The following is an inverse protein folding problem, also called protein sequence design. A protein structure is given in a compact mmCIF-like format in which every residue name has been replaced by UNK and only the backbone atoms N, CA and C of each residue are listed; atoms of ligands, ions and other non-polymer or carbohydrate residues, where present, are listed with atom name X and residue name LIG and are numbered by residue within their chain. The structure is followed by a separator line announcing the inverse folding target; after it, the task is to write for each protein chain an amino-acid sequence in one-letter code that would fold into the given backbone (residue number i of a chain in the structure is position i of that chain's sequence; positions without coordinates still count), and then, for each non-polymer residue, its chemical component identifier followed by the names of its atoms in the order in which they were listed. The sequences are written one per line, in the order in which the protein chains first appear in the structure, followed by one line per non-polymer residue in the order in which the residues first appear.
data_IF_450602439926
#
_entry.id   IF_450602439926
#
_cell.length_a   1.000
_cell.length_b   1.000
_cell.length_c   1.000
_cell.angle_alpha   90.00
_cell.angle_beta   90.00
_cell.angle_gamma   90.00
#
_symmetry.space_group_name_H-M   'P 1'
#
loop_
_entity.id
_entity.type
_entity.pdbx_description
1 polymer ?
#
# COMPACT_ATOMS: atom_id res chain seq x y z
N UNK A 1 -29.16 -43.19 15.28
CA UNK A 1 -27.09 -42.23 15.73
C UNK A 1 -26.94 -42.12 14.57
N UNK A 2 -27.32 -41.69 13.67
CA UNK A 2 -26.23 -41.42 12.53
C UNK A 2 -25.83 -40.61 11.66
N UNK A 3 -26.71 -39.53 11.52
CA UNK A 3 -26.99 -38.41 11.50
C UNK A 3 -26.63 -36.94 11.88
N UNK A 4 -26.50 -36.87 13.03
CA UNK A 4 -26.45 -35.66 13.10
C UNK A 4 -24.79 -35.54 13.29
N UNK A 5 -23.73 -36.25 13.09
CA UNK A 5 -22.17 -35.94 13.16
C UNK A 5 -22.01 -35.45 11.39
N UNK A 6 -22.62 -35.61 10.98
CA UNK A 6 -22.21 -34.87 9.30
C UNK A 6 -22.40 -33.83 9.32
N UNK A 7 -23.15 -32.91 10.21
CA UNK A 7 -23.21 -31.06 10.02
C UNK A 7 -22.28 -30.64 11.00
N UNK A 8 -21.09 -31.12 11.94
CA UNK A 8 -20.23 -30.60 12.48
C UNK A 8 -18.65 -30.85 11.56
N UNK A 9 -18.65 -31.44 10.70
CA UNK A 9 -17.33 -31.60 9.99
C UNK A 9 -17.67 -31.10 8.56
N UNK A 10 -18.43 -30.13 8.45
CA UNK A 10 -18.79 -29.33 7.24
C UNK A 10 -17.78 -27.57 7.95
N UNK A 11 -18.42 -27.21 8.86
CA UNK A 11 -17.41 -25.70 9.15
C UNK A 11 -16.37 -25.79 9.36
N UNK A 12 -15.10 -26.14 8.81
CA UNK A 12 -13.69 -25.66 8.62
C UNK A 12 -13.04 -25.47 7.62
N UNK A 13 -13.95 -25.72 6.68
CA UNK A 13 -13.82 -25.44 5.17
C UNK A 13 -13.83 -24.03 4.65
N UNK A 14 -14.62 -23.69 5.47
CA UNK A 14 -15.31 -21.69 4.86
C UNK A 14 -14.42 -20.71 5.56
N UNK A 15 -13.18 -21.16 6.25
CA UNK A 15 -12.89 -20.34 6.82
C UNK A 15 -11.23 -20.24 6.28
N UNK A 16 -11.36 -20.38 5.03
CA UNK A 16 -9.87 -20.30 4.26
C UNK A 16 -9.48 -19.21 3.30
N UNK A 17 -10.82 -18.71 3.29
CA UNK A 17 -11.09 -17.52 2.51
C UNK A 17 -10.70 -16.25 3.28
N UNK A 18 -10.37 -16.09 4.51
CA UNK A 18 -10.13 -14.95 4.91
C UNK A 18 -8.61 -14.35 4.72
N UNK A 19 -7.66 -15.52 4.58
CA UNK A 19 -5.68 -15.42 4.72
C UNK A 19 -5.75 -14.21 3.36
N UNK A 20 -4.62 -13.76 3.90
CA UNK A 20 -4.15 -12.54 2.88
C UNK A 20 -3.55 -13.15 1.70
N UNK A 21 -3.77 -12.45 0.68
CA UNK A 21 -3.80 -12.87 -0.69
C UNK A 21 -2.17 -13.03 -0.78
N UNK A 22 -1.65 -14.27 -1.32
CA UNK A 22 -0.03 -14.35 -2.04
C UNK A 22 0.39 -14.33 -3.70
N UNK A 23 -0.13 -13.05 -4.00
CA UNK A 23 0.78 -12.52 -5.23
C UNK A 23 1.69 -13.13 -5.84
N UNK A 24 2.53 -13.93 -6.53
CA UNK A 24 3.97 -14.21 -6.43
C UNK A 24 4.21 -13.69 -7.68
N UNK A 25 4.85 -12.57 -8.49
CA UNK A 25 5.42 -12.35 -9.65
C UNK A 25 6.84 -13.30 -9.97
N UNK A 26 7.44 -13.67 -11.19
CA UNK A 26 8.35 -14.27 -11.44
C UNK A 26 9.54 -13.28 -11.09
N UNK A 27 11.02 -13.39 -10.40
CA UNK A 27 12.10 -12.55 -10.19
C UNK A 27 12.39 -12.12 -12.04
N UNK A 28 11.84 -12.88 -13.26
CA UNK A 28 12.39 -12.01 -14.82
C UNK A 28 11.21 -10.76 -14.81
N UNK A 29 10.34 -10.65 -14.37
CA UNK A 29 9.38 -9.86 -14.24
C UNK A 29 9.33 -8.57 -13.25
N UNK A 30 9.93 -9.26 -12.33
CA UNK A 30 10.41 -8.10 -11.12
C UNK A 30 11.74 -7.24 -11.67
N UNK A 31 12.60 -7.93 -12.32
CA UNK A 31 14.24 -7.46 -12.37
C UNK A 31 13.63 -6.73 -13.94
N UNK A 32 12.94 -6.75 -14.44
CA UNK A 32 12.50 -6.24 -15.99
C UNK A 32 11.78 -5.17 -15.58
N UNK A 33 10.74 -5.11 -14.31
CA UNK A 33 10.10 -3.95 -13.97
C UNK A 33 10.58 -2.58 -13.11
N UNK A 34 12.25 -3.38 -12.54
CA UNK A 34 12.73 -2.61 -11.91
C UNK A 34 12.99 -0.67 -12.59
N UNK A 35 12.58 0.24 -11.58
CA UNK A 35 12.66 1.33 -11.67
C UNK A 35 13.47 2.34 -10.58
N UNK A 36 14.14 2.80 -10.65
CA UNK A 36 15.19 3.69 -10.43
C UNK A 36 14.36 5.31 -10.47
N UNK A 37 14.47 6.33 -9.50
CA UNK A 37 13.74 7.60 -9.86
C UNK A 37 14.53 7.93 -9.55
N UNK A 38 15.16 9.36 -10.05
CA UNK A 38 15.95 10.65 -10.32
C UNK A 38 15.60 10.96 -8.83
N UNK A 39 14.64 10.71 -8.03
CA UNK A 39 14.27 11.77 -6.90
C UNK A 39 15.38 11.00 -5.68
N UNK A 40 15.55 12.45 -4.61
CA UNK A 40 16.39 11.70 -3.93
C UNK A 40 15.71 10.87 -2.75
N UNK A 41 16.36 9.70 -1.92
CA UNK A 41 15.84 8.64 -1.47
C UNK A 41 14.80 8.93 -0.35
N UNK A 42 13.79 8.55 0.11
CA UNK A 42 12.78 8.89 0.78
C UNK A 42 11.96 7.55 1.38
N UNK A 43 11.51 7.29 2.58
CA UNK A 43 10.15 6.57 2.80
C UNK A 43 8.61 7.54 2.97
N UNK A 44 7.94 6.77 2.09
CA UNK A 44 6.57 7.87 2.51
C UNK A 44 5.41 7.01 2.84
N UNK A 45 4.46 7.77 4.20
CA UNK A 45 3.47 6.96 4.15
C UNK A 45 2.49 7.75 3.06
N UNK A 46 1.62 6.82 2.57
CA UNK A 46 0.28 6.72 1.87
C UNK A 46 -0.84 7.09 2.72
N UNK A 47 -1.80 7.43 3.71
CA UNK A 47 -2.54 7.22 4.24
C UNK A 47 -4.28 7.68 3.58
N UNK A 48 -5.17 6.70 3.36
CA UNK A 48 -6.42 7.20 2.03
C UNK A 48 -7.81 7.59 3.83
N UNK A 49 -7.86 8.85 3.33
CA UNK A 49 -8.83 9.49 4.74
C UNK A 49 -9.63 9.65 4.09
N UNK A 50 -11.05 9.40 5.06
CA UNK A 50 -12.57 9.76 4.77
C UNK A 50 -12.57 11.40 5.03
N UNK A 51 -13.54 12.07 3.32
CA UNK A 51 -13.65 13.13 3.75
C UNK A 51 -14.91 13.49 4.82
N UNK A 52 -16.03 12.83 4.91
CA UNK A 52 -16.89 13.13 5.72
C UNK A 52 -16.82 13.21 7.49
N UNK A 53 -16.10 11.99 7.40
CA UNK A 53 -15.66 11.98 8.65
C UNK A 53 -13.89 12.09 9.75
N UNK A 54 -13.65 11.95 8.34
CA UNK A 54 -11.67 11.99 8.84
C UNK A 54 -11.44 10.77 9.12
N UNK A 55 -11.83 9.58 8.92
CA UNK A 55 -11.77 8.18 9.27
C UNK A 55 -10.64 7.45 8.48
N UNK A 56 -9.62 6.83 8.93
CA UNK A 56 -8.62 6.41 8.41
C UNK A 56 -9.01 5.03 7.33
N UNK A 57 -9.10 4.92 5.80
CA UNK A 57 -9.66 3.92 5.57
C UNK A 57 -8.07 3.05 5.47
N UNK A 58 -6.68 3.29 4.86
CA UNK A 58 -5.77 2.44 4.17
C UNK A 58 -4.42 3.49 4.74
N UNK A 59 -3.38 2.47 4.83
CA UNK A 59 -2.76 2.77 4.71
C UNK A 59 -1.24 1.75 4.13
N UNK A 60 -0.65 2.94 2.95
CA UNK A 60 0.47 2.07 2.41
C UNK A 60 1.54 2.57 2.63
N UNK A 61 3.15 2.33 2.11
CA UNK A 61 4.35 2.72 2.00
C UNK A 61 5.01 2.94 1.19
N UNK A 62 5.49 3.80 0.43
CA UNK A 62 6.58 3.88 -0.78
C UNK A 62 7.84 4.21 -0.43
N UNK A 63 8.60 3.64 -0.58
CA UNK A 63 9.95 3.53 -0.72
C UNK A 63 11.03 3.89 -1.63
N UNK A 64 11.63 4.67 -1.64
CA UNK A 64 13.00 5.05 -3.14
C UNK A 64 14.04 5.12 -2.21
N UNK A 65 14.86 3.89 -2.98
CA UNK A 65 16.42 3.71 -2.84
C UNK A 65 17.00 3.17 -3.99
N UNK A 66 17.03 2.03 -4.17
CA UNK A 66 17.99 1.50 -4.92
C UNK A 66 16.84 1.08 -6.24
N UNK A 67 15.56 1.27 -5.51
CA UNK A 67 14.57 0.75 -6.47
C UNK A 67 13.09 1.81 -6.08
N UNK A 68 12.25 2.23 -6.97
CA UNK A 68 11.04 2.35 -5.81
C UNK A 68 10.08 1.44 -6.31
N UNK A 69 9.59 1.43 -4.83
CA UNK A 69 8.76 0.10 -4.29
C UNK A 69 7.32 0.76 -3.46
N UNK A 70 6.25 0.14 -3.68
CA UNK A 70 4.94 0.34 -2.35
C UNK A 70 4.59 -0.87 -2.50
N UNK A 71 4.82 -0.61 -0.69
CA UNK A 71 4.26 -1.70 0.11
C UNK A 71 2.87 -1.38 0.33
N UNK A 72 2.14 -1.97 0.02
CA UNK A 72 0.20 -1.89 0.07
C UNK A 72 -0.25 -3.15 1.15
N UNK A 73 -0.48 -3.51 2.40
CA UNK A 73 -0.45 -4.50 2.96
C UNK A 73 -1.53 -4.38 2.94
N UNK A 74 -2.58 -5.74 3.13
CA UNK A 74 -4.56 -5.72 2.58
C UNK A 74 -4.57 -4.86 1.78
N UNK A 75 -4.00 -4.22 0.79
CA UNK A 75 -4.52 -3.06 0.09
C UNK A 75 -4.99 -3.73 -1.19
N UNK A 76 -5.99 -2.95 -1.95
CA UNK A 76 -7.20 -3.69 -3.07
C UNK A 76 -6.59 -3.30 -4.46
N UNK A 77 -5.52 -2.41 -4.83
CA UNK A 77 -5.31 -2.12 -6.42
C UNK A 77 -4.47 -3.23 -6.52
N UNK A 78 -4.19 -2.90 -7.86
CA UNK A 78 -3.67 -4.08 -8.57
C UNK A 78 -3.83 -2.97 -10.21
N UNK A 79 -2.06 -3.55 -11.20
CA UNK A 79 -2.12 -2.77 -12.22
C UNK A 79 -1.66 -4.12 -13.28
N UNK A 80 -2.20 -4.68 -14.34
CA UNK A 80 -1.67 -5.64 -14.92
C UNK A 80 0.00 -5.40 -15.38
N UNK A 81 0.52 -3.90 -15.95
CA UNK A 81 2.08 -3.85 -15.65
C UNK A 81 3.01 -4.04 -14.71
N UNK A 82 2.11 -3.71 -13.44
CA UNK A 82 3.03 -3.77 -12.38
C UNK A 82 3.20 -4.83 -11.57
N UNK A 83 4.26 -5.66 -11.60
CA UNK A 83 4.13 -7.20 -10.96
C UNK A 83 4.36 -6.74 -9.19
N UNK A 84 3.80 -7.81 -8.93
CA UNK A 84 3.67 -7.78 -6.99
C UNK A 84 4.21 -9.35 -6.79
N UNK A 85 4.91 -8.64 -5.48
CA UNK A 85 5.24 -9.91 -4.85
C UNK A 85 4.67 -9.37 -3.01
N UNK A 86 3.86 -10.18 -2.64
CA UNK A 86 3.11 -10.23 -1.15
C UNK A 86 3.08 -8.59 -1.12
N UNK A 87 1.87 -8.36 -1.39
CA UNK A 87 1.76 -7.08 -1.15
C UNK A 87 2.69 -5.96 -1.44
N UNK A 88 4.21 -6.37 -1.98
CA UNK A 88 5.40 -5.83 -2.77
C UNK A 88 4.91 -5.55 -3.93
N UNK A 89 4.47 -4.26 -4.12
CA UNK A 89 4.15 -3.34 -5.87
C UNK A 89 5.85 -3.00 -5.95
N UNK A 90 6.33 -3.69 -7.57
CA UNK A 90 7.75 -2.96 -8.04
C UNK A 90 7.69 -2.44 -9.34
N UNK A 91 8.54 -1.78 -9.49
CA UNK A 91 8.46 -0.80 -11.09
C UNK A 91 8.03 0.73 -11.08
N UNK A 92 7.42 1.64 -9.79
CA UNK A 92 6.98 2.35 -9.13
C UNK A 92 7.46 3.49 -10.08
N UNK A 93 7.07 3.85 -11.15
CA UNK A 93 7.54 5.23 -11.73
C UNK A 93 6.52 6.22 -11.55
N UNK A 94 6.90 7.69 -11.87
CA UNK A 94 5.56 8.65 -10.91
C UNK A 94 4.36 8.40 -11.72
N UNK A 95 3.87 7.74 -13.14
CA UNK A 95 2.93 7.64 -13.78
C UNK A 95 2.03 6.49 -12.74
N UNK A 96 2.73 5.19 -12.47
CA UNK A 96 2.26 4.36 -11.77
C UNK A 96 1.78 4.92 -9.78
N UNK A 97 3.09 5.74 -9.89
CA UNK A 97 2.23 6.10 -8.04
C UNK A 97 1.07 6.95 -8.47
N UNK A 98 1.21 8.01 -9.67
CA UNK A 98 -0.13 8.53 -9.80
C UNK A 98 -1.31 7.79 -9.71
N UNK A 99 -1.46 6.82 -10.58
CA UNK A 99 -2.21 5.48 -10.44
C UNK A 99 -2.73 4.82 -9.45
N UNK A 100 -1.77 4.82 -7.75
CA UNK A 100 -2.21 4.47 -7.36
C UNK A 100 -2.75 5.52 -5.70
N UNK A 101 -2.56 6.76 -6.60
CA UNK A 101 -3.12 7.65 -5.33
C UNK A 101 -4.63 7.92 -6.27
N UNK A 102 -4.87 7.95 -7.43
CA UNK A 102 -6.29 8.39 -7.98
C UNK A 102 -7.01 7.26 -7.69
N UNK A 103 -6.34 6.11 -7.61
CA UNK A 103 -6.91 5.11 -7.10
C UNK A 103 -7.96 5.07 -5.82
N UNK A 104 -7.22 5.82 -5.25
CA UNK A 104 -8.24 5.91 -3.92
C UNK A 104 -8.34 7.40 -3.08
N UNK A 105 -7.78 8.06 -4.17
CA UNK A 105 -8.45 9.53 -4.56
C UNK A 105 -9.79 9.41 -4.89
N UNK A 106 -10.73 9.70 -4.40
CA UNK A 106 -12.08 9.65 -4.70
C UNK A 106 -13.50 11.01 -3.99
N UNK A 107 -14.34 11.22 -4.74
CA UNK A 107 -15.43 11.92 -4.06
C UNK A 107 -15.52 11.59 -2.26
N UNK A 108 -15.35 10.79 -2.04
CA UNK A 108 -15.55 10.71 -0.88
C UNK A 108 -13.96 10.27 -0.03
N UNK A 109 -13.04 10.06 -0.35
CA UNK A 109 -11.50 9.84 0.20
C UNK A 109 -10.42 10.89 -0.58
N UNK A 110 -9.59 11.33 0.44
CA UNK A 110 -8.62 11.80 0.07
C UNK A 110 -7.29 11.16 0.29
N UNK A 111 -6.25 11.68 -0.09
CA UNK A 111 -4.98 10.63 0.27
C UNK A 111 -3.96 11.53 0.56
N UNK A 112 -3.55 11.37 1.76
CA UNK A 112 -1.97 11.75 2.35
C UNK A 112 -1.03 11.49 2.09
N UNK A 113 0.47 11.93 1.39
CA UNK A 113 0.98 11.72 1.12
C UNK A 113 2.15 12.21 1.66
N UNK A 114 3.12 11.69 3.11
CA UNK A 114 3.92 12.19 4.10
C UNK A 114 5.27 11.58 3.69
N UNK A 115 5.90 12.22 3.29
CA UNK A 115 7.45 11.57 3.02
C UNK A 115 8.41 11.94 3.36
N UNK A 116 9.36 11.51 4.10
CA UNK A 116 10.78 11.82 5.19
C UNK A 116 11.79 11.74 4.08
N UNK A 117 12.76 12.11 3.93
CA UNK A 117 14.14 12.07 2.96
C UNK A 117 14.72 11.54 4.41
N UNK A 118 15.64 10.01 3.69
CA UNK A 118 16.78 9.23 4.09
C UNK A 118 18.10 8.91 3.15
N UNK A 119 18.81 8.20 3.73
CA UNK A 119 19.65 7.95 3.44
C UNK A 119 19.30 6.54 2.38
N UNK A 120 20.01 6.51 1.48
CA UNK A 120 20.11 5.21 0.46
C UNK A 120 19.69 3.96 0.99
N UNK A 121 20.90 3.52 2.24
CA UNK A 121 20.56 2.66 2.53
C UNK A 121 19.71 2.43 3.71
N UNK A 122 19.73 3.57 4.30
CA UNK A 122 17.66 3.06 5.57
C UNK A 122 16.52 2.96 4.30
N UNK A 123 16.37 3.31 3.23
CA UNK A 123 15.43 3.16 2.09
C UNK A 123 15.83 1.60 1.73
N UNK A 124 16.77 1.11 1.37
CA UNK A 124 17.05 0.11 0.62
C UNK A 124 16.74 -1.16 1.88
N UNK A 125 17.24 -0.54 3.22
CA UNK A 125 16.69 -1.59 4.41
C UNK A 125 15.21 -1.76 4.36
N UNK A 126 14.50 -0.80 4.37
CA UNK A 126 12.91 -1.04 4.45
C UNK A 126 12.39 -1.24 3.54
N UNK A 127 13.10 -0.98 2.28
CA UNK A 127 12.25 -1.93 1.05
C UNK A 127 12.80 -3.68 0.89
N UNK A 128 13.91 -4.36 1.78
CA UNK A 128 14.09 -5.42 2.06
C UNK A 128 13.28 -5.79 3.53
N UNK A 129 12.94 -5.30 4.39
CA UNK A 129 12.32 -5.65 5.27
C UNK A 129 10.88 -5.68 4.83
N UNK A 130 10.15 -4.70 3.67
CA UNK A 130 8.43 -4.90 3.36
C UNK A 130 8.59 -6.45 2.56
N UNK A 131 9.54 -6.83 1.80
CA UNK A 131 9.75 -7.81 1.05
C UNK A 131 9.97 -9.34 1.74
N UNK A 132 10.30 -8.84 2.94
CA UNK A 132 10.17 -9.94 4.40
C UNK A 132 9.35 -10.18 5.14
N UNK A 133 8.36 -9.22 5.20
CA UNK A 133 7.14 -8.83 6.45
C UNK A 133 6.07 -10.10 5.86
N UNK A 134 5.93 -10.15 4.32
CA UNK A 134 4.82 -10.95 3.99
C UNK A 134 3.63 -9.94 3.30
N UNK A 135 2.75 -10.82 2.94
CA UNK A 135 1.67 -10.45 2.58
C UNK A 135 0.35 -9.77 4.15
N UNK A 136 -0.41 -9.24 3.94
CA UNK A 136 -1.71 -8.75 5.28
C UNK A 136 -2.85 -8.89 5.25
N UNK A 137 -2.97 -9.18 6.01
CA UNK A 137 -4.50 -9.98 6.50
C UNK A 137 -5.18 -8.51 6.29
N UNK A 138 -6.34 -8.88 5.79
CA UNK A 138 -7.41 -7.38 5.55
C UNK A 138 -7.53 -6.78 6.59
N UNK A 139 -7.62 -5.71 6.40
CA UNK A 139 -7.97 -4.24 7.64
C UNK A 139 -6.54 -4.64 8.26
N UNK A 140 -5.08 -4.89 8.01
CA UNK A 140 -3.95 -5.23 9.23
C UNK A 140 -3.03 -4.15 8.43
N UNK A 141 -3.89 -2.99 7.45
CA UNK A 141 -2.37 -2.59 7.12
C UNK A 141 -1.37 -1.24 7.53
N UNK A 142 -1.77 -1.17 8.72
CA UNK A 142 -1.48 -0.08 9.59
C UNK A 142 -0.51 -0.86 10.53
N UNK A 143 -1.26 -2.08 10.74
CA UNK A 143 -0.06 -2.70 11.50
C UNK A 143 0.81 -3.45 10.87
N UNK A 144 0.72 -4.12 9.69
CA UNK A 144 2.06 -4.60 8.53
C UNK A 144 2.66 -3.33 8.40
N UNK A 145 2.62 -2.48 7.88
CA UNK A 145 2.93 -0.95 8.28
C UNK A 145 3.75 -0.85 8.97
N UNK A 146 3.52 -0.62 10.70
CA UNK A 146 4.40 -0.08 11.40
C UNK A 146 5.37 -0.82 11.95
N UNK A 147 4.77 -2.88 11.77
CA UNK A 147 5.91 -3.49 11.77
C UNK A 147 7.15 -3.15 11.22
N UNK A 148 6.90 -2.84 9.79
CA UNK A 148 7.76 -2.56 8.44
C UNK A 148 9.18 -1.49 9.04
N UNK A 149 8.16 -0.49 9.36
CA UNK A 149 9.05 0.69 10.05
C UNK A 149 9.67 0.48 11.37
N UNK A 150 9.00 -0.34 12.39
CA UNK A 150 9.79 -0.44 13.80
C UNK A 150 11.31 -0.83 13.43
N UNK A 151 11.99 -1.56 12.30
CA UNK A 151 13.15 -2.00 12.12
C UNK A 151 13.97 -1.34 11.11
N UNK A 152 13.31 -0.39 10.68
CA UNK A 152 14.20 0.82 9.89
C UNK A 152 14.72 1.75 10.85
N UNK A 153 16.25 2.26 10.99
CA UNK A 153 16.92 3.31 11.15
C UNK A 153 15.97 4.55 11.24
N UNK A 154 15.75 5.31 12.28
CA UNK A 154 15.27 6.29 12.70
C UNK A 154 13.07 6.55 12.12
N UNK A 155 12.94 5.40 12.68
CA UNK A 155 11.46 4.74 12.58
C UNK A 155 10.84 3.83 13.69
N UNK A 156 12.18 3.32 14.47
CA UNK A 156 11.55 2.33 15.27
C UNK A 156 10.13 2.42 16.20
N UNK A 157 9.92 3.88 16.76
CA UNK A 157 8.89 4.33 17.67
C UNK A 157 7.53 4.49 16.71
N UNK A 158 7.40 3.35 15.37
CA UNK A 158 6.30 2.98 14.86
C UNK A 158 5.38 2.85 15.54
N UNK A 159 4.23 3.01 15.54
CA UNK A 159 3.02 2.77 16.50
C UNK A 159 2.87 1.36 15.94
N UNK A 160 2.29 0.33 16.69
CA UNK A 160 1.67 -1.19 16.37
C UNK A 160 0.05 -0.82 16.64
N UNK A 161 -0.79 -1.43 15.15
CA UNK A 161 -1.61 -0.97 15.68
C UNK A 161 -2.49 -0.97 14.69
N UNK A 162 -4.19 -1.20 14.40
CA UNK A 162 -4.90 -0.81 13.35
C UNK A 162 -5.57 0.54 12.78
N UNK A 163 -5.00 1.50 13.58
CA UNK A 163 -5.36 2.50 12.86
C UNK A 163 -4.41 3.19 12.39
N UNK A 164 -4.57 3.59 10.90
CA UNK A 164 -4.14 4.38 9.74
C UNK A 164 -3.70 6.16 10.36
N UNK A 165 -4.39 6.24 10.53
CA UNK A 165 -4.80 8.38 11.28
C UNK A 165 -3.77 8.19 12.39
N UNK A 166 -3.35 7.17 13.09
CA UNK A 166 -2.83 7.38 14.29
C UNK A 166 -1.10 6.79 13.93
N UNK A 167 -1.08 6.02 12.84
CA UNK A 167 0.21 5.56 12.36
C UNK A 167 0.98 7.02 11.60
N UNK A 168 -0.11 7.63 10.70
CA UNK A 168 -0.01 9.24 10.41
C UNK A 168 0.82 10.30 11.29
N UNK A 169 -0.14 10.58 12.23
CA UNK A 169 0.23 10.96 13.79
C UNK A 169 1.41 11.10 14.32
N UNK A 170 2.10 10.18 14.46
CA UNK A 170 3.14 9.69 14.72
C UNK A 170 4.17 9.85 13.62
N UNK A 171 3.90 9.18 12.32
CA UNK A 171 5.15 9.65 11.34
C UNK A 171 5.15 11.48 10.89
N UNK A 172 4.00 12.42 11.16
CA UNK A 172 4.02 13.18 11.12
C UNK A 172 5.25 14.11 12.38
N UNK A 173 5.52 13.53 12.99
CA UNK A 173 6.34 13.76 13.65
C UNK A 173 7.82 13.69 13.85
N UNK A 174 7.80 12.88 12.88
CA UNK A 174 9.51 12.75 12.20
C UNK A 174 10.27 13.85 11.21
N UNK A 175 12.01 14.28 11.92
CA UNK A 175 12.12 15.03 11.70
C UNK A 175 12.28 15.07 9.90
N UNK A 176 12.16 16.30 9.39
CA UNK A 176 12.61 16.63 8.19
C UNK A 176 10.78 16.62 7.24
N UNK A 177 9.68 15.62 7.86
CA UNK A 177 8.58 15.32 7.07
C UNK A 177 7.86 16.67 6.17
N UNK A 178 7.31 16.10 4.83
CA UNK A 178 6.52 16.73 3.82
C UNK A 178 5.48 16.17 3.94
N UNK A 179 4.54 17.10 3.84
CA UNK A 179 3.14 16.65 3.62
C UNK A 179 2.23 16.99 2.49
N UNK A 180 1.90 16.03 1.53
CA UNK A 180 1.28 16.74 0.19
C UNK A 180 -0.41 16.04 0.65
N UNK A 181 -1.63 16.49 -0.05
CA UNK A 181 -3.03 16.23 0.29
C UNK A 181 -3.01 15.80 -1.18
N UNK A 182 -3.53 15.19 -1.58
CA UNK A 182 -4.71 14.58 -3.07
C UNK A 182 -5.87 14.11 -3.35
N UNK A 183 -6.68 15.12 -3.77
CA UNK A 183 -7.88 14.85 -3.84
C UNK A 183 -8.43 14.68 -5.28
N UNK A 184 -9.70 14.28 -5.36
CA UNK A 184 -10.28 13.74 -7.01
C UNK A 184 -10.19 15.47 -7.63
N UNK A 185 -10.04 15.58 -8.76
CA UNK A 185 -10.06 16.66 -9.26
C UNK A 185 -8.65 17.45 -9.10
N UNK A 186 -7.70 17.60 -8.31
CA UNK A 186 -6.73 18.11 -8.53
C UNK A 186 -5.97 18.47 -9.50
N UNK A 187 -5.25 19.22 -10.21
CA UNK A 187 -5.04 19.65 -11.33
C UNK A 187 -3.51 18.34 -12.07
N UNK A 188 -3.47 17.66 -10.85
CA UNK A 188 -2.10 16.81 -11.55
C UNK A 188 -2.69 15.54 -11.81
N UNK A 189 -3.83 15.80 -11.61
CA UNK A 189 -4.72 14.23 -11.68
C UNK A 189 -5.13 13.60 -13.58
N UNK A 190 -4.48 12.86 -13.72
CA UNK A 190 -3.80 12.26 -15.53
C UNK A 190 -5.72 11.65 -15.62
N UNK A 191 -6.01 12.34 -16.02
CA UNK A 191 -7.43 12.20 -16.81
C UNK A 191 -6.82 11.31 -18.54
N UNK A 192 -8.24 10.19 -18.37
CA UNK A 192 -7.84 9.19 -19.38
C UNK A 192 -7.12 7.83 -18.90
N UNK A 193 -7.32 6.92 -17.69
CA UNK A 193 -7.17 5.88 -17.75
C UNK A 193 -7.99 4.67 -17.16
N UNK A 194 -8.03 3.96 -17.66
CA UNK A 194 -8.95 2.41 -17.31
C UNK A 194 -8.04 2.04 -15.74
N UNK A 195 -9.10 1.70 -14.42
CA UNK A 195 -8.49 1.00 -13.61
C UNK A 195 -9.29 0.07 -13.54
N UNK A 196 -8.51 -1.02 -13.33
CA UNK A 196 -8.95 -2.44 -13.63
C UNK A 196 -8.78 -3.12 -11.75
N UNK A 197 -10.11 -3.34 -11.10
CA UNK A 197 -9.96 -3.86 -9.67
C UNK A 197 -9.58 -5.18 -9.74
N UNK A 198 -9.46 -5.26 -7.96
CA UNK A 198 -9.29 -7.08 -7.65
C UNK A 198 -10.39 -8.44 -8.22
N UNK A 199 -11.86 -7.66 -8.16
CA UNK A 199 -12.93 -8.07 -8.45
C UNK A 199 -12.82 -8.61 -10.09
N UNK A 200 -12.40 -7.99 -11.06
CA UNK A 200 -12.24 -7.29 -12.28
C UNK A 200 -12.84 -6.89 -12.62
N UNK A 201 -13.74 -5.74 -12.31
CA UNK A 201 -14.26 -4.75 -12.89
C UNK A 201 -13.34 -3.60 -13.31
N UNK A 202 -13.86 -2.90 -14.85
CA UNK A 202 -13.10 -1.75 -14.90
C UNK A 202 -13.70 -0.91 -14.87
N UNK A 203 -13.37 0.36 -14.04
CA UNK A 203 -14.15 1.44 -13.88
C UNK A 203 -13.28 2.47 -14.88
N UNK A 204 -13.72 2.81 -15.68
CA UNK A 204 -13.39 4.83 -16.58
C UNK A 204 -14.12 5.45 -15.86
N UNK A 205 -13.66 6.76 -15.64
CA UNK A 205 -13.89 8.29 -15.24
C UNK A 205 -14.55 8.36 -16.49
N UNK A 206 -15.73 8.88 -15.96
CA UNK A 206 -16.97 9.67 -17.53
C UNK A 206 -16.14 10.82 -17.16
N UNK A 207 -15.74 11.05 -18.47
CA UNK A 207 -15.37 12.61 -18.87
C UNK A 207 -16.37 13.77 -18.87
N UNK A 208 -16.22 14.89 -18.04
CA UNK A 208 -16.72 15.90 -17.35
C UNK A 208 -16.25 16.83 -18.78
#
# INVERSE_FOLDING_TARGET
MKRRVFLAAAMPVTLAACGAQNIWASDERLRAARYVSPEPPSITLLTVIGIPRGEGGHSGLMFNGSQRVIYDPAGSWQHPQIPERNDVLYGINDNFKNFYIDYHARSTYWVAEDTVPVTREVADLAIRRAEQNGSGNKSFCAVESGKVLSGVPGFEGAPRGFSPLRLRAWFLTLPGVQSKRHEDGDPANNHDVLLRQKDGQVVGYPRR
#
